data_IF_220597968012
#
_entry.id   IF_220597968012
#
_cell.length_a   1.000
_cell.length_b   1.000
_cell.length_c   1.000
_cell.angle_alpha   90.00
_cell.angle_beta   90.00
_cell.angle_gamma   90.00
#
_symmetry.space_group_name_H-M   'P 1'
#
loop_
_entity.id
_entity.type
_entity.pdbx_description
1 polymer ?
#
# COMPACT_ATOMS: atom_id res chain seq x y z
N UNK A 1 -22.05 -39.21 -5.87
CA UNK A 1 -20.56 -38.27 -4.73
C UNK A 1 -20.52 -37.72 -6.45
N UNK A 2 -20.30 -36.27 -6.34
CA UNK A 2 -19.47 -35.50 -7.23
C UNK A 2 -18.59 -34.60 -6.57
N UNK A 3 -17.39 -34.28 -6.92
CA UNK A 3 -16.52 -32.97 -6.16
C UNK A 3 -16.71 -31.91 -7.59
N UNK A 4 -17.31 -30.67 -6.87
CA UNK A 4 -17.04 -29.63 -7.74
C UNK A 4 -16.04 -28.67 -6.39
N UNK A 5 -14.99 -28.65 -6.75
CA UNK A 5 -14.39 -27.36 -6.21
C UNK A 5 -14.58 -26.13 -6.97
N UNK A 6 -14.70 -24.65 -6.32
CA UNK A 6 -14.84 -23.45 -6.99
C UNK A 6 -14.11 -22.56 -6.31
N UNK A 7 -12.46 -22.38 -6.33
CA UNK A 7 -12.03 -21.51 -5.62
C UNK A 7 -12.88 -20.05 -5.82
N UNK A 8 -13.47 -19.46 -5.10
CA UNK A 8 -13.66 -18.14 -5.99
C UNK A 8 -12.22 -17.45 -6.16
N UNK A 9 -12.41 -17.18 -6.96
CA UNK A 9 -11.82 -16.02 -8.05
C UNK A 9 -10.81 -15.25 -6.91
N UNK A 10 -9.24 -14.92 -7.16
CA UNK A 10 -8.48 -14.53 -6.62
C UNK A 10 -8.62 -12.72 -7.22
N UNK A 11 -9.63 -12.26 -7.12
CA UNK A 11 -9.54 -10.72 -8.25
C UNK A 11 -10.19 -9.64 -7.47
N UNK A 12 -10.64 -9.95 -6.14
CA UNK A 12 -11.50 -8.62 -5.69
C UNK A 12 -10.92 -9.46 -3.91
N UNK A 13 -9.37 -9.48 -3.72
CA UNK A 13 -8.62 -8.37 -2.45
C UNK A 13 -8.94 -7.44 -2.88
N UNK A 14 -9.78 -6.34 -1.97
CA UNK A 14 -10.14 -5.04 -1.57
C UNK A 14 -8.89 -4.90 -0.56
N UNK A 15 -7.73 -4.32 -1.55
CA UNK A 15 -6.40 -4.01 -0.68
C UNK A 15 -6.82 -3.09 0.11
N UNK A 16 -6.61 -3.59 1.36
CA UNK A 16 -6.65 -2.36 2.72
C UNK A 16 -6.07 -0.89 1.93
N UNK A 17 -7.38 0.14 1.70
CA UNK A 17 -7.37 1.21 1.29
C UNK A 17 -6.59 2.20 2.13
N UNK A 18 -5.00 2.13 2.25
CA UNK A 18 -3.84 2.66 2.96
C UNK A 18 -4.18 4.02 2.38
N UNK A 19 -4.45 4.94 2.98
CA UNK A 19 -4.54 6.94 2.94
C UNK A 19 -3.71 7.33 1.78
N UNK A 20 -3.83 7.83 0.53
CA UNK A 20 -2.99 8.35 -0.63
C UNK A 20 -1.93 9.54 -0.29
N UNK A 21 -0.73 8.84 -0.69
CA UNK A 21 0.09 9.41 -0.34
C UNK A 21 1.25 9.01 1.15
N UNK A 22 0.49 7.89 1.46
CA UNK A 22 1.03 7.16 2.75
C UNK A 22 2.50 6.39 2.35
N UNK A 23 3.15 6.63 3.45
CA UNK A 23 4.76 5.61 3.59
C UNK A 23 4.66 4.55 4.17
N UNK A 24 5.98 3.46 3.84
CA UNK A 24 5.90 2.65 4.33
C UNK A 24 7.42 2.59 5.17
N UNK A 25 7.68 2.59 6.29
CA UNK A 25 8.64 2.90 7.15
C UNK A 25 9.49 1.33 6.61
N UNK A 26 10.63 1.35 6.11
CA UNK A 26 11.71 0.51 5.58
C UNK A 26 12.19 -0.73 6.48
N UNK A 27 12.23 0.23 8.07
CA UNK A 27 13.02 -0.65 9.31
C UNK A 27 11.47 -1.48 9.47
N UNK A 28 10.43 -0.50 9.89
CA UNK A 28 9.63 -1.48 10.61
C UNK A 28 8.29 -2.12 10.04
N UNK A 29 8.12 -1.71 8.72
CA UNK A 29 6.91 -2.09 7.96
C UNK A 29 5.57 -1.15 7.99
N UNK A 30 5.53 0.00 9.10
CA UNK A 30 4.51 0.76 9.67
C UNK A 30 4.51 1.31 8.68
N UNK A 31 2.73 1.39 8.03
CA UNK A 31 2.08 2.79 7.20
C UNK A 31 2.66 3.98 8.23
N UNK A 32 2.62 5.00 7.55
CA UNK A 32 2.72 6.46 7.97
C UNK A 32 1.96 7.63 7.04
N UNK A 33 1.20 8.44 7.82
CA UNK A 33 0.94 9.41 7.25
C UNK A 33 1.46 10.70 6.16
N UNK A 34 0.73 10.99 5.00
CA UNK A 34 1.66 11.45 3.97
C UNK A 34 2.66 12.48 4.81
N UNK A 35 2.06 13.06 5.70
CA UNK A 35 2.82 14.56 6.12
C UNK A 35 3.82 14.09 6.97
N UNK A 36 3.68 12.83 7.57
CA UNK A 36 5.08 12.34 8.56
C UNK A 36 6.42 12.57 7.98
N UNK A 37 7.25 13.18 8.32
CA UNK A 37 8.80 12.98 7.94
C UNK A 37 9.62 11.96 8.66
N UNK A 38 8.68 11.50 9.88
CA UNK A 38 9.44 10.41 10.87
C UNK A 38 8.36 9.17 10.66
N UNK A 39 8.48 7.84 10.75
CA UNK A 39 8.13 7.06 11.63
C UNK A 39 7.30 7.31 12.96
N UNK A 40 6.33 7.13 13.27
CA UNK A 40 5.00 7.10 13.88
C UNK A 40 5.13 5.96 15.32
N UNK A 41 5.83 5.19 15.11
CA UNK A 41 6.17 4.10 15.67
C UNK A 41 7.08 4.83 16.81
N UNK A 42 7.12 4.68 17.67
CA UNK A 42 7.55 4.85 19.02
C UNK A 42 9.13 4.67 19.22
N UNK A 43 9.30 3.06 18.68
CA UNK A 43 10.47 2.38 18.76
C UNK A 43 10.93 2.95 17.44
N UNK A 44 10.70 2.90 16.24
CA UNK A 44 11.74 3.12 15.05
C UNK A 44 12.53 4.73 14.86
N UNK A 45 11.12 5.50 14.64
CA UNK A 45 11.60 6.82 14.82
C UNK A 45 12.40 7.37 13.04
N UNK A 46 12.43 6.28 12.16
CA UNK A 46 13.19 6.42 10.98
C UNK A 46 12.27 7.16 9.95
N UNK A 47 13.39 8.03 9.41
CA UNK A 47 13.14 9.13 8.54
C UNK A 47 12.68 8.60 7.22
N UNK A 48 11.24 9.80 6.69
CA UNK A 48 10.64 9.09 5.80
C UNK A 48 11.76 9.31 4.54
N UNK A 49 11.80 8.55 3.37
CA UNK A 49 12.82 8.19 2.36
C UNK A 49 12.27 9.34 1.31
N UNK A 50 13.36 9.78 1.10
CA UNK A 50 13.40 11.13 0.10
C UNK A 50 13.03 10.67 -0.80
N UNK A 51 11.90 10.14 -1.01
CA UNK A 51 11.31 9.51 -3.15
C UNK A 51 11.54 10.84 -3.70
N UNK A 52 12.36 11.37 -4.03
CA UNK A 52 12.08 11.87 -5.54
C UNK A 52 11.50 10.84 -6.73
N UNK A 53 10.34 10.98 -6.95
CA UNK A 53 9.59 10.84 -7.84
C UNK A 53 9.50 8.98 -7.35
N UNK A 54 8.58 8.53 -6.43
CA UNK A 54 7.58 7.43 -6.61
C UNK A 54 6.47 6.82 -7.57
N UNK A 55 7.14 6.34 -8.80
CA UNK A 55 6.13 5.87 -9.73
C UNK A 55 4.88 5.33 -9.28
N UNK A 56 4.27 5.21 -8.33
CA UNK A 56 3.01 4.71 -7.88
C UNK A 56 2.23 5.73 -7.99
N UNK A 57 1.89 6.88 -8.37
CA UNK A 57 1.27 7.86 -8.81
C UNK A 57 0.85 7.67 -10.50
N UNK A 58 1.27 6.72 -10.58
CA UNK A 58 0.56 6.15 -12.14
C UNK A 58 -0.09 5.03 -12.55
N UNK A 59 -1.02 4.95 -10.97
CA UNK A 59 -2.15 3.96 -11.19
C UNK A 59 -3.43 4.14 -11.65
N UNK A 60 -3.51 5.80 -11.91
CA UNK A 60 -5.10 5.99 -12.04
C UNK A 60 -4.63 5.62 -13.87
N UNK A 61 -4.58 4.84 -15.13
CA UNK A 61 -4.82 4.82 -15.85
C UNK A 61 -5.47 3.49 -16.39
N UNK A 62 -6.94 3.48 -16.24
CA UNK A 62 -8.00 2.36 -16.86
C UNK A 62 -9.31 3.39 -16.13
N UNK A 63 -10.09 3.78 -17.41
CA UNK A 63 -10.49 3.37 -18.34
C UNK A 63 -11.01 4.49 -19.29
N UNK A 64 -10.24 4.71 -20.62
CA UNK A 64 -10.89 5.15 -22.04
C UNK A 64 -11.85 4.11 -22.73
N UNK A 65 -12.97 4.19 -22.34
CA UNK A 65 -13.62 3.36 -23.96
C UNK A 65 -15.09 3.21 -23.34
#
# INVERSE_FOLDING_TARGET
>A
LFLQGSKPDSSRASKPKTPEGSWKCEKCNNINYPFRTKCNRPSCGEEKPLQANSPDDLATDQDNQ
#
